data_IF_433200633591
#
_entry.id   IF_433200633591
#
_cell.length_a   1.000
_cell.length_b   1.000
_cell.length_c   1.000
_cell.angle_alpha   90.00
_cell.angle_beta   90.00
_cell.angle_gamma   90.00
#
_symmetry.space_group_name_H-M   'P 1'
#
loop_
_entity.id
_entity.type
_entity.pdbx_description
1 polymer ?
#
# COMPACT_ATOMS: atom_id res chain seq x y z
N UNK A 1 -23.04 -1.50 8.70
CA UNK A 1 -23.10 -3.44 8.47
C UNK A 1 -21.73 -3.06 7.27
N UNK A 2 -20.73 -3.79 7.85
CA UNK A 2 -19.63 -3.92 7.07
C UNK A 2 -18.89 -3.11 6.07
N UNK A 3 -17.81 -2.27 7.36
CA UNK A 3 -16.22 -2.14 6.84
C UNK A 3 -15.61 -2.61 5.60
N UNK A 4 -16.03 -2.87 4.59
CA UNK A 4 -15.09 -3.66 3.55
C UNK A 4 -13.90 -3.03 3.49
N UNK A 5 -13.36 -3.51 4.17
CA UNK A 5 -11.32 -2.98 3.84
C UNK A 5 -11.44 -3.61 2.48
N UNK A 6 -11.04 -2.79 1.35
CA UNK A 6 -11.04 -2.77 0.21
C UNK A 6 -9.89 -3.90 -0.44
N UNK A 7 -9.37 -4.93 -0.72
CA UNK A 7 -8.41 -5.26 -1.18
C UNK A 7 -7.38 -4.97 -1.47
N UNK A 8 -6.49 -4.27 -1.27
CA UNK A 8 -5.27 -3.59 -1.76
C UNK A 8 -4.57 -4.38 -2.60
N UNK A 9 -4.63 -3.99 -3.97
CA UNK A 9 -3.58 -4.64 -5.05
C UNK A 9 -2.09 -4.39 -4.45
N UNK A 10 -1.43 -5.31 -4.41
CA UNK A 10 0.06 -5.60 -3.53
C UNK A 10 0.65 -6.54 -4.20
N UNK A 11 2.30 -6.67 -4.54
CA UNK A 11 3.01 -7.58 -4.25
C UNK A 11 3.30 -7.88 -3.09
N UNK A 12 3.70 -9.07 -2.94
CA UNK A 12 4.32 -9.65 -1.13
C UNK A 12 5.10 -8.88 -0.28
N UNK A 13 6.22 -8.42 -1.96
CA UNK A 13 7.45 -7.76 -1.35
C UNK A 13 6.87 -6.06 -1.04
N UNK A 14 6.46 -5.56 -1.61
CA UNK A 14 5.61 -4.60 -1.16
C UNK A 14 4.41 -4.23 0.12
N UNK A 15 4.24 -4.99 0.32
CA UNK A 15 3.14 -5.44 1.63
C UNK A 15 4.40 -5.67 2.95
N UNK A 16 5.31 -6.49 2.83
CA UNK A 16 6.54 -6.62 3.62
C UNK A 16 7.08 -4.86 3.79
N UNK A 17 8.02 -4.55 2.64
CA UNK A 17 8.20 -3.34 2.82
C UNK A 17 7.38 -2.32 3.77
N UNK A 18 6.20 -2.34 3.74
CA UNK A 18 4.65 -1.21 4.40
C UNK A 18 5.01 -1.53 5.92
N UNK A 19 5.27 -3.07 6.07
CA UNK A 19 4.98 -3.52 7.59
C UNK A 19 6.57 -2.96 8.07
N UNK A 20 7.61 -3.42 7.20
CA UNK A 20 8.82 -2.94 8.22
C UNK A 20 8.99 -1.59 7.81
N UNK A 21 8.31 -0.26 7.81
CA UNK A 21 8.79 0.81 8.08
C UNK A 21 7.10 1.41 9.01
N UNK A 22 6.44 0.29 9.34
CA UNK A 22 5.39 0.65 9.91
C UNK A 22 3.94 1.27 9.26
N UNK A 23 3.82 1.38 8.16
CA UNK A 23 3.20 2.25 7.15
C UNK A 23 1.71 1.13 6.86
N UNK A 24 0.55 1.51 6.90
CA UNK A 24 -0.33 0.93 6.62
C UNK A 24 -0.73 1.07 5.12
N UNK A 25 -0.25 -0.13 4.34
CA UNK A 25 -0.63 -0.11 3.02
C UNK A 25 -2.13 0.38 2.84
N UNK A 26 -3.54 0.25 3.08
CA UNK A 26 -4.75 0.66 3.13
C UNK A 26 -4.55 2.22 3.04
N UNK A 27 -3.76 2.96 3.42
CA UNK A 27 -3.77 4.20 3.15
C UNK A 27 -2.65 5.31 2.26
N UNK A 28 -2.22 3.63 2.09
CA UNK A 28 -1.40 4.19 0.49
C UNK A 28 -2.23 3.93 -1.05
N UNK A 29 -2.18 5.05 -1.29
CA UNK A 29 -2.97 5.20 -2.95
C UNK A 29 -1.81 4.30 -3.69
N UNK A 30 -2.06 3.89 -4.62
CA UNK A 30 -1.64 3.39 -5.52
C UNK A 30 -1.83 4.20 -6.63
N UNK A 31 -0.39 3.61 -7.90
CA UNK A 31 0.16 4.47 -8.40
C UNK A 31 -0.24 3.53 -10.03
N UNK A 32 0.09 2.36 -9.99
CA UNK A 32 -0.01 1.30 -10.87
C UNK A 32 -1.46 1.18 -11.72
N UNK A 33 -1.86 0.26 -12.00
CA UNK A 33 -2.72 0.06 -12.94
C UNK A 33 -3.47 -1.06 -12.24
N UNK A 34 -4.79 -0.70 -12.21
CA UNK A 34 -5.98 -0.98 -11.25
C UNK A 34 -5.72 -0.31 -9.84
N UNK A 35 -4.90 0.33 -9.65
CA UNK A 35 -4.64 1.39 -8.27
C UNK A 35 -3.42 0.29 -7.48
N UNK A 36 -3.39 -0.66 -7.74
CA UNK A 36 -1.97 -0.91 -7.51
C UNK A 36 -0.76 -0.10 -6.33
N UNK A 37 -0.53 -0.56 -5.48
CA UNK A 37 0.76 -0.39 -4.92
C UNK A 37 2.09 -0.48 -4.86
N UNK A 38 2.86 0.10 -5.68
CA UNK A 38 4.27 -0.19 -5.58
C UNK A 38 5.24 0.16 -4.75
N UNK A 39 6.76 -0.41 -4.90
CA UNK A 39 7.47 -0.30 -3.70
C UNK A 39 7.66 1.25 -3.74
N UNK A 40 7.58 2.66 -4.69
CA UNK A 40 7.88 3.59 -5.18
C UNK A 40 6.52 4.41 -4.20
N UNK A 41 5.28 4.04 -4.70
CA UNK A 41 4.21 4.51 -3.36
C UNK A 41 4.57 4.05 -1.73
N UNK A 42 5.00 3.40 -1.26
CA UNK A 42 5.44 3.11 -0.33
C UNK A 42 6.30 4.23 0.17
N UNK A 43 7.47 4.30 -0.43
CA UNK A 43 8.29 4.84 -0.05
C UNK A 43 8.02 6.13 -0.10
N UNK A 44 7.23 6.89 -1.04
CA UNK A 44 6.73 8.17 -1.00
C UNK A 44 5.58 8.57 -0.21
N UNK A 45 4.77 7.70 0.46
CA UNK A 45 4.09 7.90 1.52
C UNK A 45 4.70 8.28 2.54
N UNK A 46 5.57 7.40 2.91
CA UNK A 46 6.99 7.44 4.55
C UNK A 46 7.50 8.68 4.37
N UNK A 47 8.06 9.43 2.90
CA UNK A 47 8.58 10.48 2.97
C UNK A 47 8.29 11.52 3.69
N UNK A 48 6.94 11.47 3.41
CA UNK A 48 6.25 12.53 4.05
C UNK A 48 5.70 12.64 5.27
#
# INVERSE_FOLDING_TARGET
MSDKKEIVSASPKVRKLAREFGADIYQIQGSQREGRVSEEDVKSFIKD
#
